data_IF_054077508036
#
_entry.id   IF_054077508036
#
_cell.length_a   1.000
_cell.length_b   1.000
_cell.length_c   1.000
_cell.angle_alpha   90.00
_cell.angle_beta   90.00
_cell.angle_gamma   90.00
#
_symmetry.space_group_name_H-M   'P 1'
#
loop_
_entity.id
_entity.type
_entity.pdbx_description
1 polymer ?
#
# COMPACT_ATOMS: atom_id res chain seq x y z
N UNK A 1 21.61 6.94 -13.69
CA UNK A 1 20.29 7.50 -13.13
C UNK A 1 19.58 6.34 -12.74
N UNK A 2 18.92 6.63 -11.91
CA UNK A 2 18.47 6.08 -10.88
C UNK A 2 16.74 5.03 -11.64
N UNK A 3 16.64 4.01 -11.51
CA UNK A 3 15.54 3.14 -12.18
C UNK A 3 14.43 3.53 -12.31
N UNK A 4 14.18 4.35 -11.40
CA UNK A 4 12.46 5.05 -11.42
C UNK A 4 11.89 5.91 -11.92
N UNK A 5 12.33 5.97 -13.64
CA UNK A 5 11.64 6.65 -14.62
C UNK A 5 11.27 6.25 -15.63
N UNK A 6 10.45 6.30 -16.06
CA UNK A 6 9.91 5.34 -17.77
C UNK A 6 11.15 5.44 -18.53
N UNK A 7 11.47 4.52 -18.84
CA UNK A 7 13.19 4.29 -20.18
C UNK A 7 12.32 4.70 -21.36
N UNK A 8 13.15 5.76 -21.80
CA UNK A 8 13.06 5.69 -23.74
C UNK A 8 14.06 5.43 -24.61
N UNK A 9 15.13 4.75 -23.74
CA UNK A 9 16.18 4.27 -24.57
C UNK A 9 16.99 2.92 -24.62
N UNK A 10 17.76 2.53 -25.73
CA UNK A 10 18.24 1.27 -25.61
C UNK A 10 19.91 1.47 -25.08
N UNK A 11 19.52 1.37 -23.40
CA UNK A 11 20.51 0.66 -22.49
C UNK A 11 19.99 -0.49 -21.53
N UNK A 12 21.02 -1.61 -21.37
CA UNK A 12 20.63 -2.71 -20.78
C UNK A 12 19.90 -2.30 -18.82
N UNK A 13 19.48 -2.99 -18.65
CA UNK A 13 18.21 -2.63 -17.38
C UNK A 13 18.13 -3.62 -16.37
N UNK A 14 18.53 -3.52 -15.30
CA UNK A 14 18.15 -4.56 -14.21
C UNK A 14 16.93 -3.62 -13.49
N UNK A 15 16.16 -4.24 -13.46
CA UNK A 15 14.31 -4.02 -11.98
C UNK A 15 14.07 -5.11 -11.75
N UNK A 16 13.00 -4.48 -10.68
CA UNK A 16 12.29 -5.84 -10.13
C UNK A 16 11.14 -5.91 -10.64
N UNK A 17 10.52 -6.72 -10.30
CA UNK A 17 9.36 -7.18 -10.93
C UNK A 17 8.23 -6.63 -9.99
N UNK A 18 8.24 -5.20 -9.94
CA UNK A 18 7.49 -4.69 -9.26
C UNK A 18 6.12 -4.83 -8.64
N UNK A 19 5.13 -5.61 -10.26
CA UNK A 19 4.07 -6.16 -10.56
C UNK A 19 3.68 -6.82 -9.96
N UNK A 20 4.76 -8.33 -10.19
CA UNK A 20 4.67 -9.57 -9.47
C UNK A 20 4.56 -9.13 -7.92
N UNK A 21 5.68 -8.07 -7.28
CA UNK A 21 5.68 -7.65 -5.77
C UNK A 21 4.44 -6.96 -5.39
N UNK A 22 3.54 -6.51 -6.21
CA UNK A 22 1.94 -5.74 -5.56
C UNK A 22 1.26 -6.97 -5.09
N UNK A 23 0.93 -8.00 -6.44
CA UNK A 23 -0.02 -8.87 -6.20
C UNK A 23 0.45 -9.96 -5.18
N UNK A 24 1.73 -10.31 -5.09
CA UNK A 24 1.85 -11.24 -3.65
C UNK A 24 1.89 -10.64 -2.46
N UNK A 25 2.25 -9.35 -2.32
CA UNK A 25 2.04 -8.73 -0.89
C UNK A 25 0.50 -8.41 -0.52
N UNK A 26 -0.14 -8.03 -1.73
CA UNK A 26 -1.81 -7.91 -1.79
C UNK A 26 -2.33 -9.52 -0.79
N UNK A 27 -2.21 -10.28 -1.86
CA UNK A 27 -2.61 -11.80 -1.77
C UNK A 27 -2.05 -12.37 -0.38
N UNK A 28 -0.83 -12.39 0.25
CA UNK A 28 -0.81 -12.73 1.18
C UNK A 28 -1.72 -11.91 2.32
N UNK A 29 -1.86 -10.23 2.38
CA UNK A 29 -3.41 -10.06 3.28
C UNK A 29 -4.70 -10.60 2.90
N UNK A 30 -4.68 -11.67 1.65
CA UNK A 30 -6.13 -11.69 1.40
C UNK A 30 -6.06 -13.23 2.37
N UNK A 31 -4.74 -14.17 1.67
CA UNK A 31 -4.45 -15.22 2.79
C UNK A 31 -4.87 -15.19 3.95
N UNK A 32 -4.40 -14.23 4.68
CA UNK A 32 -4.60 -14.13 6.06
C UNK A 32 -6.18 -13.59 6.60
N UNK A 33 -7.20 -13.47 5.19
CA UNK A 33 -8.49 -13.43 5.72
C UNK A 33 -9.12 -11.48 5.60
N UNK A 34 -8.04 -10.93 5.39
CA UNK A 34 -8.93 -9.44 4.95
C UNK A 34 -9.11 -9.42 3.54
N UNK A 35 -10.05 -8.47 3.75
CA UNK A 35 -11.27 -8.45 2.92
C UNK A 35 -11.29 -7.13 2.54
N UNK A 36 -11.16 -6.10 3.54
CA UNK A 36 -11.12 -4.59 3.06
C UNK A 36 -9.87 -3.58 3.47
N UNK A 37 -8.67 -3.87 2.05
CA UNK A 37 -7.27 -3.84 1.71
C UNK A 37 -6.87 -2.42 1.27
N UNK A 38 -6.66 -1.34 1.90
CA UNK A 38 -6.71 -0.06 1.07
C UNK A 38 -5.05 -0.12 0.27
N UNK A 39 -4.89 0.84 -0.13
CA UNK A 39 -3.38 0.78 -1.08
C UNK A 39 -2.59 2.10 -0.86
N UNK A 40 -1.71 2.47 -0.29
CA UNK A 40 -1.06 3.78 -0.51
C UNK A 40 0.04 3.24 -1.10
N UNK A 41 -0.37 3.44 -2.65
CA UNK A 41 0.85 3.63 -3.42
C UNK A 41 1.71 5.20 -3.56
N UNK A 42 3.18 5.25 -4.22
CA UNK A 42 3.76 5.73 -4.62
C UNK A 42 3.64 7.01 -5.75
N UNK A 43 4.72 8.18 -6.15
CA UNK A 43 4.26 8.96 -7.16
C UNK A 43 3.70 7.74 -8.54
N UNK A 44 2.94 8.40 -9.22
CA UNK A 44 2.39 7.39 -10.31
C UNK A 44 3.46 7.79 -11.81
N UNK A 45 4.52 8.68 -11.59
CA UNK A 45 5.02 8.68 -12.54
C UNK A 45 6.51 8.14 -12.25
N UNK A 46 6.38 6.98 -11.51
CA UNK A 46 7.20 6.37 -11.38
C UNK A 46 6.68 4.79 -11.53
N UNK A 47 7.98 4.04 -12.88
CA UNK A 47 7.07 2.89 -12.95
C UNK A 47 6.90 1.68 -11.84
N UNK A 48 7.72 1.52 -11.13
CA UNK A 48 7.60 0.98 -10.02
C UNK A 48 6.25 1.31 -9.18
N UNK A 49 6.28 2.23 -8.53
CA UNK A 49 4.67 2.40 -8.15
C UNK A 49 3.97 2.06 -8.91
N UNK A 50 3.25 2.79 -10.03
CA UNK A 50 2.10 2.04 -10.96
C UNK A 50 2.77 1.03 -11.16
N UNK A 51 3.38 -0.18 -11.11
CA UNK A 51 3.21 -1.72 -11.62
C UNK A 51 3.01 -2.08 -9.77
N UNK A 52 3.24 -1.62 -9.05
CA UNK A 52 2.79 -2.11 -7.55
C UNK A 52 1.12 -1.81 -7.35
N UNK A 53 0.62 -0.94 -7.61
CA UNK A 53 -0.77 -0.63 -7.43
C UNK A 53 -1.12 -1.36 -8.24
N UNK A 54 -0.93 -1.52 -9.73
CA UNK A 54 -1.80 -2.89 -10.55
C UNK A 54 -1.67 -4.05 -10.22
N UNK A 55 -0.57 -4.23 -9.53
CA UNK A 55 -0.62 -5.62 -8.73
C UNK A 55 -1.65 -5.93 -7.51
N UNK A 56 -1.41 -4.91 -6.99
CA UNK A 56 -2.32 -4.64 -5.99
C UNK A 56 -4.06 -4.77 -6.54
N UNK A 57 -4.27 -4.15 -7.19
CA UNK A 57 -5.96 -4.44 -7.97
C UNK A 57 -5.47 -5.57 -8.72
N UNK A 58 -4.89 -6.33 -9.47
CA UNK A 58 -5.22 -7.67 -10.11
C UNK A 58 -5.55 -8.67 -8.83
N UNK A 59 -4.43 -8.99 -7.68
CA UNK A 59 -4.65 -9.74 -6.67
C UNK A 59 -6.10 -9.50 -5.91
N UNK A 60 -6.49 -7.87 -5.57
CA UNK A 60 -8.25 -8.01 -5.55
C UNK A 60 -9.21 -8.18 -6.30
N UNK A 61 -9.39 -7.72 -7.51
CA UNK A 61 -9.82 -8.50 -8.80
C UNK A 61 -10.22 -10.05 -8.59
N UNK A 62 -8.68 -10.86 -9.05
CA UNK A 62 -8.50 -12.22 -8.48
C UNK A 62 -9.35 -12.79 -7.46
N UNK A 63 -8.93 -11.93 -6.43
CA UNK A 63 -10.03 -12.92 -5.31
C UNK A 63 -11.56 -11.98 -5.31
N UNK A 64 -12.05 -11.30 -5.94
CA UNK A 64 -13.30 -10.68 -6.20
C UNK A 64 -13.55 -10.42 -4.73
N UNK A 65 -12.67 -9.46 -4.35
CA UNK A 65 -12.75 -8.25 -3.36
C UNK A 65 -12.88 -7.05 -4.22
N UNK A 66 -13.88 -6.57 -3.69
CA UNK A 66 -14.33 -4.46 -3.85
C UNK A 66 -12.80 -3.98 -3.33
N UNK A 67 -12.70 -3.13 -4.29
CA UNK A 67 -11.86 -1.69 -3.71
C UNK A 67 -13.02 -0.78 -3.64
N UNK A 68 -13.12 0.35 -2.63
CA UNK A 68 -13.90 1.30 -2.37
C UNK A 68 -13.42 2.14 -3.07
N UNK A 69 -14.12 3.31 -3.03
CA UNK A 69 -13.13 4.69 -3.39
C UNK A 69 -12.55 5.30 -2.22
N UNK A 70 -11.57 5.76 -2.34
CA UNK A 70 -11.04 6.12 -1.20
C UNK A 70 -9.92 5.50 -0.52
N UNK A 71 -9.98 4.10 -0.86
CA UNK A 71 -9.10 2.89 -0.66
C UNK A 71 -7.61 3.15 -1.34
N UNK A 72 -7.50 3.89 -2.44
CA UNK A 72 -6.71 3.92 -3.37
C UNK A 72 -6.05 5.51 -3.16
N UNK A 73 -4.41 5.67 -2.81
CA UNK A 73 -4.37 6.84 -1.71
C UNK A 73 -3.00 7.10 -2.79
N UNK A 74 -2.41 8.17 -3.35
CA UNK A 74 -1.47 8.14 -4.01
C UNK A 74 -0.67 9.30 -3.25
N UNK A 75 0.59 9.14 -2.66
CA UNK A 75 1.81 9.47 -1.74
C UNK A 75 2.84 10.01 -2.99
N UNK A 76 3.95 10.18 -1.60
CA UNK A 76 5.46 10.44 -2.06
C UNK A 76 6.55 9.91 -2.05
N UNK A 77 6.15 8.40 -1.46
CA UNK A 77 7.14 7.65 -1.61
C UNK A 77 7.88 8.15 0.35
N UNK A 78 7.74 9.38 0.74
CA UNK A 78 7.83 9.71 2.12
C UNK A 78 7.52 9.33 3.08
N UNK A 79 8.20 8.99 4.39
CA UNK A 79 7.53 9.16 5.78
C UNK A 79 6.11 9.90 6.02
N UNK A 80 6.33 11.20 5.60
CA UNK A 80 5.06 12.12 5.98
C UNK A 80 3.96 11.74 4.67
N UNK A 81 4.46 11.58 3.89
CA UNK A 81 3.18 11.10 2.72
C UNK A 81 2.42 10.00 3.30
N UNK A 82 3.21 9.02 3.78
CA UNK A 82 2.11 7.73 4.73
C UNK A 82 1.65 7.55 5.72
N UNK A 83 1.68 9.17 6.41
CA UNK A 83 1.25 9.34 7.66
C UNK A 83 -0.18 10.00 7.81
N UNK A 84 0.30 10.60 6.46
CA UNK A 84 -0.74 12.18 6.07
C UNK A 84 -1.93 11.10 5.11
N UNK A 85 -1.48 10.17 4.67
CA UNK A 85 -2.23 9.06 3.41
C UNK A 85 -2.79 8.10 4.85
N UNK A 86 -2.59 7.41 5.84
CA UNK A 86 -3.08 6.51 6.86
C UNK A 86 -3.96 7.54 7.86
N UNK A 87 -4.05 8.52 7.76
CA UNK A 87 -4.78 9.53 8.97
C UNK A 87 -6.79 10.08 7.42
N UNK A 88 -6.24 9.82 6.49
CA UNK A 88 -7.35 10.02 5.55
C UNK A 88 -7.75 9.17 5.55
N UNK A 89 -6.90 7.66 5.54
CA UNK A 89 -7.83 6.28 5.72
C UNK A 89 -8.55 6.01 6.72
N UNK A 90 -8.07 6.54 8.18
CA UNK A 90 -8.41 6.02 9.25
C UNK A 90 -10.54 6.94 9.58
N UNK A 91 -10.52 7.81 8.69
CA UNK A 91 -11.69 8.93 8.75
C UNK A 91 -12.76 8.53 7.64
N UNK A 92 -12.18 7.42 7.13
CA UNK A 92 -13.02 6.76 6.13
C UNK A 92 -13.97 5.90 6.39
N UNK A 93 -15.37 6.14 6.20
CA UNK A 93 -16.41 5.82 6.81
C UNK A 93 -16.28 4.29 7.13
N UNK A 94 -16.06 3.29 5.54
CA UNK A 94 -15.57 2.14 6.20
C UNK A 94 -13.82 1.66 6.03
N UNK A 95 -13.84 1.52 7.18
CA UNK A 95 -12.62 1.44 7.74
C UNK A 95 -11.66 0.37 7.09
N UNK A 96 -10.81 0.61 5.95
CA UNK A 96 -9.57 -0.64 5.70
C UNK A 96 -9.22 -1.42 7.10
N UNK A 97 -9.24 -2.89 6.45
CA UNK A 97 -8.69 -3.67 7.63
C UNK A 97 -7.46 -4.42 7.53
N UNK A 98 -6.92 -4.01 6.42
CA UNK A 98 -5.30 -3.65 6.25
C UNK A 98 -4.83 -2.92 5.27
N UNK A 99 -3.96 -2.49 5.24
CA UNK A 99 -3.12 -1.57 4.36
C UNK A 99 -1.90 -2.23 3.59
N UNK A 100 -1.89 -2.25 2.13
CA UNK A 100 -0.62 -1.77 1.56
C UNK A 100 -0.27 -0.91 1.17
N UNK A 101 1.32 -0.95 1.54
CA UNK A 101 1.94 0.56 1.68
C UNK A 101 3.33 0.08 0.63
N UNK A 102 3.92 1.42 -0.74
CA UNK A 102 4.41 1.15 -1.72
C UNK A 102 5.73 0.83 -1.22
N UNK A 103 6.29 1.58 -0.45
CA UNK A 103 7.68 1.25 0.67
C UNK A 103 7.85 1.56 1.42
N UNK A 104 8.88 0.96 2.10
CA UNK A 104 9.52 0.89 4.34
C UNK A 104 8.66 2.29 4.62
N UNK A 105 9.16 3.32 3.91
CA UNK A 105 9.68 4.92 4.46
C UNK A 105 8.41 5.00 4.55
N UNK A 106 7.58 5.11 3.51
CA UNK A 106 5.93 5.64 3.76
C UNK A 106 4.86 4.74 4.90
N UNK A 107 5.59 3.06 5.06
CA UNK A 107 5.40 2.36 6.15
C UNK A 107 5.29 2.92 7.69
N UNK A 108 6.62 3.34 7.82
CA UNK A 108 7.22 4.05 9.21
C UNK A 108 5.89 5.19 9.46
N UNK A 109 5.56 5.97 8.38
CA UNK A 109 4.72 7.04 8.72
C UNK A 109 3.18 6.25 8.86
N UNK A 110 3.16 5.73 7.92
CA UNK A 110 1.69 5.00 8.45
C UNK A 110 1.49 3.85 9.92
N UNK A 111 2.24 3.65 10.17
CA UNK A 111 2.69 3.26 11.68
C UNK A 111 2.27 3.87 12.83
N UNK A 112 3.45 5.06 12.61
CA UNK A 112 3.13 6.65 13.63
C UNK A 112 1.76 7.40 13.16
N UNK A 113 0.78 6.88 12.62
CA UNK A 113 -0.29 7.54 12.40
C UNK A 113 -1.26 6.59 13.05
N UNK A 114 -1.15 5.54 12.79
CA UNK A 114 -1.74 4.69 13.95
C UNK A 114 -1.64 4.64 15.28
N UNK A 115 -0.68 4.56 15.37
CA UNK A 115 -0.05 5.06 17.27
C UNK A 115 -0.68 6.26 17.57
N UNK A 116 -0.79 7.19 16.72
CA UNK A 116 -1.27 8.52 17.55
C UNK A 116 -2.89 8.61 17.19
N UNK A 117 -3.67 7.71 16.56
CA UNK A 117 -4.83 7.17 16.17
C UNK A 117 -5.24 6.86 17.62
N UNK A 118 -4.93 6.23 18.08
CA UNK A 118 -5.27 5.40 19.29
C UNK A 118 -4.52 3.69 19.81
N UNK A 119 -4.07 3.05 18.82
CA UNK A 119 -3.33 2.07 19.10
C UNK A 119 -2.26 2.12 20.32
N UNK A 120 -2.80 2.78 21.61
CA UNK A 120 -2.54 2.16 22.37
C UNK A 120 -1.72 0.68 22.36
N UNK A 121 -1.09 -0.25 22.98
CA UNK A 121 -0.56 -0.99 22.83
C UNK A 121 -1.18 -1.95 23.41
N UNK A 122 -1.80 -2.93 23.38
CA UNK A 122 -2.22 -4.58 23.63
C UNK A 122 -1.00 -4.99 24.07
N UNK A 123 -0.57 -5.34 25.08
CA UNK A 123 0.39 -6.47 25.55
C UNK A 123 -0.59 -7.72 25.78
N UNK A 124 -1.62 -8.17 24.66
CA UNK A 124 -1.89 -9.40 24.43
C UNK A 124 -2.81 -9.90 22.93
N UNK A 125 -2.38 -11.36 22.79
CA UNK A 125 -2.73 -11.94 21.73
C UNK A 125 -4.41 -11.61 21.35
N UNK A 126 -5.02 -10.97 20.76
CA UNK A 126 -6.21 -10.27 20.31
C UNK A 126 -5.95 -9.85 19.13
N UNK A 127 -6.82 -10.60 17.68
CA UNK A 127 -7.15 -10.26 16.70
C UNK A 127 -7.76 -9.38 16.40
N UNK A 128 -7.16 -7.64 16.23
CA UNK A 128 -8.16 -6.60 15.95
C UNK A 128 -7.24 -6.05 14.95
N UNK A 129 -8.89 -5.81 13.85
CA UNK A 129 -8.88 -5.59 12.57
C UNK A 129 -8.70 -3.68 12.78
N UNK A 130 -7.92 -3.05 11.92
CA UNK A 130 -7.39 -1.77 12.12
C UNK A 130 -8.52 -0.80 12.66
#
# INVERSE_FOLDING_TARGET
MMDWAPFDGDSDLIQDNSLLGGDMATRYLIERGYTRIACIAGPLDKTPARLRLEGYREAMNNAKLPIPAGYEITSNFEFGGGFDAMQQLLTHPVRPDAVFVGNDAMAVGVYQSLYQAGATHPTGCGRDRL
#
